data_IF_523060795177
#
_entry.id   IF_523060795177
#
_cell.length_a   1.000
_cell.length_b   1.000
_cell.length_c   1.000
_cell.angle_alpha   90.00
_cell.angle_beta   90.00
_cell.angle_gamma   90.00
#
_symmetry.space_group_name_H-M   'P 1'
#
loop_
_entity.id
_entity.type
_entity.pdbx_description
1 polymer ?
#
# COMPACT_ATOMS: atom_id res chain seq x y z
N UNK A 1 6.66 -37.24 -22.12
CA UNK A 1 7.14 -37.24 -21.21
C UNK A 1 6.05 -36.35 -20.33
N UNK A 2 4.72 -37.04 -19.46
CA UNK A 2 3.99 -36.16 -19.00
C UNK A 2 4.09 -36.29 -17.71
N UNK A 3 3.81 -34.48 -16.77
CA UNK A 3 4.40 -34.30 -15.80
C UNK A 3 2.90 -34.83 -14.38
N UNK A 4 3.96 -35.54 -13.78
CA UNK A 4 2.95 -36.25 -12.93
C UNK A 4 2.22 -34.83 -11.80
N UNK A 5 1.04 -34.89 -11.72
CA UNK A 5 0.03 -33.63 -11.24
C UNK A 5 0.23 -34.40 -9.55
N UNK A 6 0.85 -33.45 -8.62
CA UNK A 6 1.24 -33.69 -7.49
C UNK A 6 -0.07 -33.51 -6.45
N UNK A 7 -0.86 -34.54 -6.25
CA UNK A 7 -1.93 -34.19 -5.42
C UNK A 7 -2.18 -34.00 -4.43
N UNK A 8 -3.09 -32.48 -4.24
CA UNK A 8 -3.01 -31.57 -2.90
C UNK A 8 -3.64 -32.77 -1.89
N UNK A 9 -2.52 -33.00 -0.36
CA UNK A 9 -2.99 -33.46 -0.09
C UNK A 9 -4.48 -32.79 1.49
N UNK A 10 -4.86 -32.52 1.30
CA UNK A 10 -5.88 -31.98 2.75
C UNK A 10 -5.44 -32.88 3.56
N UNK A 11 -5.19 -31.74 4.57
CA UNK A 11 -4.74 -32.29 6.16
C UNK A 11 -6.26 -32.07 6.36
N UNK A 12 -6.02 -33.13 7.52
CA UNK A 12 -7.89 -33.95 8.53
C UNK A 12 -8.31 -32.45 8.99
N UNK A 13 -7.99 -31.21 9.10
CA UNK A 13 -8.56 -29.88 9.72
C UNK A 13 -8.69 -29.16 8.36
N UNK A 14 -8.78 -29.86 7.26
CA UNK A 14 -9.31 -28.98 5.77
C UNK A 14 -8.19 -28.23 5.33
N UNK A 15 -6.96 -27.54 6.46
CA UNK A 15 -5.97 -26.17 5.69
C UNK A 15 -4.87 -27.09 5.38
N UNK A 16 -5.04 -26.36 3.97
CA UNK A 16 -4.40 -26.44 2.49
C UNK A 16 -2.40 -26.07 2.59
N UNK A 17 -2.67 -25.13 3.63
CA UNK A 17 -1.23 -24.66 3.92
C UNK A 17 0.04 -25.21 4.39
N UNK A 18 -0.33 -26.23 5.05
CA UNK A 18 0.37 -27.32 5.92
C UNK A 18 1.32 -28.52 5.15
N UNK A 19 0.15 -28.11 4.02
CA UNK A 19 0.98 -28.95 2.60
C UNK A 19 2.33 -28.04 2.07
N UNK A 20 2.24 -27.00 1.89
CA UNK A 20 3.42 -26.16 1.45
C UNK A 20 4.61 -26.14 2.94
N UNK A 21 4.60 -27.01 3.51
CA UNK A 21 4.97 -26.23 5.11
C UNK A 21 5.50 -27.76 6.07
N UNK A 22 5.98 -28.79 5.72
CA UNK A 22 5.87 -30.15 6.08
C UNK A 22 7.04 -30.66 7.31
N UNK A 23 7.50 -29.12 8.22
CA UNK A 23 8.11 -29.20 9.21
C UNK A 23 7.13 -28.73 10.42
N UNK A 24 5.82 -27.58 9.85
CA UNK A 24 4.68 -27.03 10.97
C UNK A 24 5.41 -25.89 10.97
N UNK A 25 6.73 -25.14 10.55
CA UNK A 25 6.90 -23.62 10.35
C UNK A 25 6.36 -22.95 9.07
N UNK A 26 5.70 -21.97 9.23
CA UNK A 26 5.55 -20.85 8.51
C UNK A 26 6.13 -19.69 8.34
N UNK A 27 6.48 -19.55 6.88
CA UNK A 27 6.86 -18.26 6.67
C UNK A 27 5.94 -17.30 5.95
N UNK A 28 6.02 -16.42 5.89
CA UNK A 28 5.18 -15.50 5.62
C UNK A 28 5.63 -14.13 4.86
N UNK A 29 5.13 -14.09 3.51
CA UNK A 29 6.24 -12.79 2.69
C UNK A 29 5.00 -11.67 3.23
N UNK A 30 5.79 -10.05 3.44
CA UNK A 30 4.73 -9.02 3.81
C UNK A 30 4.98 -8.03 2.41
N UNK A 31 4.38 -7.55 1.33
CA UNK A 31 4.46 -6.90 0.24
C UNK A 31 3.98 -5.04 0.25
N UNK A 32 3.07 -5.12 1.70
CA UNK A 32 2.20 -4.07 2.13
C UNK A 32 2.72 -3.70 3.59
N UNK A 33 1.20 -3.78 4.37
CA UNK A 33 2.03 -3.01 5.51
C UNK A 33 2.44 -4.10 6.64
N UNK A 34 2.59 -5.17 5.75
CA UNK A 34 3.55 -6.08 7.10
C UNK A 34 5.03 -5.69 7.24
N UNK A 35 5.38 -4.88 6.05
CA UNK A 35 6.63 -4.64 5.91
C UNK A 35 6.95 -3.91 7.38
N UNK A 36 6.24 -2.78 7.54
CA UNK A 36 5.93 -2.23 9.12
C UNK A 36 5.63 -2.27 10.60
N UNK A 37 4.01 -3.05 10.34
CA UNK A 37 3.41 -3.98 10.95
C UNK A 37 3.84 -5.50 11.05
N UNK A 38 4.59 -6.04 11.29
CA UNK A 38 4.61 -7.43 10.85
C UNK A 38 3.86 -8.94 11.60
N UNK A 39 3.72 -9.58 11.42
CA UNK A 39 2.99 -10.54 12.07
C UNK A 39 3.12 -10.79 13.64
N UNK A 40 2.31 -11.27 14.66
CA UNK A 40 2.49 -11.64 15.95
C UNK A 40 4.14 -12.88 15.83
N UNK A 41 4.64 -13.03 16.81
CA UNK A 41 5.21 -14.44 16.73
C UNK A 41 6.36 -14.74 15.78
N UNK A 42 6.73 -13.77 15.02
CA UNK A 42 7.99 -13.71 14.30
C UNK A 42 9.08 -13.85 15.32
N UNK A 43 10.11 -14.76 14.90
CA UNK A 43 11.37 -15.02 15.15
C UNK A 43 12.59 -14.90 14.75
N UNK A 44 12.26 -14.26 13.17
CA UNK A 44 13.31 -14.17 12.16
C UNK A 44 12.60 -13.06 11.25
N UNK A 45 12.64 -11.80 10.27
CA UNK A 45 12.57 -11.18 9.51
C UNK A 45 13.30 -11.17 8.73
N UNK A 46 13.52 -11.48 7.07
CA UNK A 46 14.51 -12.08 6.27
C UNK A 46 14.20 -10.46 5.17
N UNK A 47 14.79 -9.69 4.85
CA UNK A 47 14.44 -8.62 3.65
C UNK A 47 15.09 -9.51 2.53
N UNK A 48 14.05 -9.29 1.19
CA UNK A 48 14.03 -9.89 -0.45
C UNK A 48 13.39 -9.72 -0.80
N UNK A 49 12.91 -10.68 -2.16
CA UNK A 49 11.78 -10.36 -3.03
C UNK A 49 11.10 -11.64 -3.49
N UNK A 50 10.33 -11.48 -3.59
CA UNK A 50 8.94 -12.22 -4.63
C UNK A 50 9.55 -12.17 -6.10
N UNK A 51 9.87 -13.40 -6.89
CA UNK A 51 9.46 -12.85 -8.85
C UNK A 51 8.41 -13.52 -9.14
N UNK A 52 7.93 -12.59 -10.78
CA UNK A 52 6.87 -12.91 -11.71
C UNK A 52 5.79 -12.28 -11.01
N UNK A 53 5.69 -11.42 -10.02
CA UNK A 53 4.59 -9.98 -9.95
C UNK A 53 5.40 -8.95 -10.11
N UNK A 54 4.07 -7.79 -10.05
CA UNK A 54 3.94 -6.58 -10.41
C UNK A 54 3.46 -5.94 -8.90
N UNK A 55 3.62 -4.83 -7.99
CA UNK A 55 3.07 -4.46 -7.26
C UNK A 55 2.13 -2.86 -7.42
N UNK A 56 0.99 -2.80 -7.25
CA UNK A 56 -0.19 -2.10 -7.57
C UNK A 56 -1.34 -1.44 -5.98
N UNK A 57 -1.39 -0.39 -6.29
CA UNK A 57 -2.43 0.50 -5.18
C UNK A 57 -3.66 0.47 -5.83
N UNK A 58 -3.88 -1.15 -6.41
CA UNK A 58 -5.14 -1.46 -7.95
C UNK A 58 -5.97 -2.36 -6.19
N UNK A 59 -6.32 -2.31 -4.90
CA UNK A 59 -7.14 -2.81 -4.40
C UNK A 59 -7.92 -1.77 -3.46
N UNK A 60 -8.77 -1.64 -3.66
CA UNK A 60 -9.87 -0.71 -2.78
C UNK A 60 -9.91 -1.41 -1.07
N UNK A 61 -10.00 -0.62 -0.56
CA UNK A 61 -10.13 -0.51 1.04
C UNK A 61 -11.20 0.17 1.62
N UNK A 62 -11.69 -0.47 1.86
CA UNK A 62 -13.76 -0.31 2.61
C UNK A 62 -13.52 0.27 3.70
N UNK A 63 -12.66 -0.02 4.46
CA UNK A 63 -12.46 -0.62 6.32
C UNK A 63 -10.98 0.14 6.70
N UNK A 64 -10.19 0.15 6.49
CA UNK A 64 -8.94 0.21 7.08
C UNK A 64 -8.12 1.75 6.30
N UNK A 65 -8.33 2.06 5.39
CA UNK A 65 -7.64 3.24 4.64
C UNK A 65 -8.43 4.05 3.69
N UNK A 66 -10.16 3.65 3.88
CA UNK A 66 -11.31 4.27 3.36
C UNK A 66 -12.59 3.85 4.06
N UNK A 67 -13.68 4.18 3.49
CA UNK A 67 -14.94 3.79 3.70
C UNK A 67 -15.92 3.24 2.90
N UNK A 68 -16.85 2.17 2.88
CA UNK A 68 -17.59 1.55 1.93
C UNK A 68 -18.09 2.24 0.75
N UNK A 69 -18.42 3.76 1.58
CA UNK A 69 -19.02 4.86 0.51
C UNK A 69 -17.66 5.41 -0.19
N UNK A 70 -16.72 5.51 0.40
CA UNK A 70 -15.24 6.53 -0.79
C UNK A 70 -13.91 5.27 -0.45
N UNK A 71 -14.06 4.61 -0.73
CA UNK A 71 -12.96 3.73 -0.67
C UNK A 71 -11.59 3.99 -1.10
N UNK A 72 -10.53 3.54 -0.02
CA UNK A 72 -8.89 4.03 -0.08
C UNK A 72 -8.72 3.16 -1.22
N UNK A 73 -7.05 3.33 -1.45
CA UNK A 73 -6.55 2.44 -2.08
C UNK A 73 -5.07 1.83 -0.96
N UNK A 74 -4.94 0.38 -1.59
CA UNK A 74 -4.38 -0.37 -0.63
C UNK A 74 -3.18 -1.57 -1.76
N UNK A 75 -2.13 -1.62 -1.35
CA UNK A 75 -1.67 -2.68 -2.48
C UNK A 75 -1.84 -3.70 -2.60
N UNK A 76 -1.95 -4.38 -3.71
CA UNK A 76 -1.70 -6.00 -3.64
C UNK A 76 -0.87 -6.03 -4.86
N UNK A 77 -0.28 -7.41 -4.77
CA UNK A 77 0.59 -8.08 -5.63
C UNK A 77 -0.08 -8.57 -7.07
N UNK A 78 0.58 -8.57 -8.33
CA UNK A 78 -0.33 -8.83 -9.60
C UNK A 78 0.37 -9.89 -10.46
N UNK A 79 0.10 -10.93 -10.78
CA UNK A 79 0.69 -11.96 -11.41
C UNK A 79 1.58 -11.18 -12.73
N UNK A 80 2.35 -11.19 -13.14
CA UNK A 80 3.12 -10.20 -14.16
C UNK A 80 2.47 -10.34 -15.74
N UNK A 81 1.96 -11.94 -16.16
CA UNK A 81 1.15 -12.30 -17.33
C UNK A 81 0.44 -12.17 -17.31
N UNK A 82 -0.94 -11.98 -16.30
CA UNK A 82 -1.75 -11.40 -16.20
C UNK A 82 -1.76 -9.66 -16.08
N UNK A 83 -1.02 -9.05 -15.62
CA UNK A 83 -0.52 -7.59 -15.27
C UNK A 83 -0.41 -7.00 -16.75
N UNK A 84 0.69 -7.63 -17.51
CA UNK A 84 0.65 -7.32 -18.76
C UNK A 84 -0.35 -7.38 -19.85
N UNK A 85 -2.05 -8.13 -19.91
CA UNK A 85 -2.82 -8.09 -20.30
C UNK A 85 -3.58 -6.75 -19.60
N UNK A 86 -3.34 -6.23 -18.80
CA UNK A 86 -3.81 -4.86 -18.57
C UNK A 86 -2.89 -3.96 -18.99
N UNK A 87 -3.93 -2.71 -19.14
CA UNK A 87 -3.60 -1.33 -19.82
C UNK A 87 -3.02 -0.17 -18.57
N UNK A 88 -1.89 -0.71 -18.43
CA UNK A 88 -0.85 0.39 -17.14
C UNK A 88 0.22 1.48 -18.04
N UNK A 89 -0.25 2.62 -17.30
CA UNK A 89 0.57 3.41 -17.97
C UNK A 89 2.00 3.30 -17.31
N UNK A 90 2.30 2.72 -16.40
CA UNK A 90 3.03 2.88 -15.99
C UNK A 90 4.09 1.69 -16.63
N UNK A 91 3.60 0.53 -17.72
CA UNK A 91 4.12 -0.66 -17.67
C UNK A 91 5.38 -0.24 -18.55
N UNK A 92 5.81 0.42 -19.73
CA UNK A 92 7.31 1.02 -20.19
C UNK A 92 8.01 1.39 -19.19
N UNK A 93 7.87 2.02 -17.95
CA UNK A 93 8.66 2.30 -16.92
C UNK A 93 9.46 1.45 -16.25
N UNK A 94 8.41 0.59 -15.81
CA UNK A 94 8.74 -0.69 -15.02
C UNK A 94 9.38 -1.89 -16.04
N UNK A 95 9.16 -2.04 -16.67
CA UNK A 95 9.95 -2.50 -18.33
C UNK A 95 11.69 -2.00 -18.22
N UNK A 96 11.90 -1.16 -17.98
CA UNK A 96 13.35 -0.44 -18.45
C UNK A 96 13.87 -0.39 -16.94
N UNK A 97 13.09 -0.83 -15.75
CA UNK A 97 13.85 -0.35 -14.25
C UNK A 97 14.79 -1.88 -14.11
N UNK A 98 15.71 -2.07 -13.40
CA UNK A 98 16.76 -2.87 -12.50
C UNK A 98 15.92 -3.78 -12.02
N UNK A 99 14.62 -3.28 -10.99
CA UNK A 99 13.99 -4.09 -10.08
C UNK A 99 12.28 -5.28 -11.20
N UNK A 100 13.05 -4.95 -12.72
CA UNK A 100 11.73 -5.70 -13.98
C UNK A 100 11.64 -6.75 -12.43
N UNK A 101 10.47 -7.30 -12.92
CA UNK A 101 9.79 -8.87 -12.32
C UNK A 101 10.24 -8.56 -10.70
N UNK A 102 10.81 -7.90 -10.13
CA UNK A 102 10.58 -8.20 -8.27
C UNK A 102 9.81 -7.48 -7.57
N UNK A 103 9.53 -7.93 -6.65
CA UNK A 103 8.18 -7.36 -5.48
C UNK A 103 9.22 -7.59 -4.58
N UNK A 104 10.08 -5.91 -3.54
CA UNK A 104 10.64 -6.33 -2.73
C UNK A 104 9.88 -6.24 -1.43
N UNK A 105 9.86 -6.80 -0.45
CA UNK A 105 9.53 -7.48 1.29
C UNK A 105 10.34 -7.72 2.24
N UNK A 106 9.46 -8.34 3.06
CA UNK A 106 10.61 -9.14 4.05
C UNK A 106 9.34 -10.13 4.55
N UNK A 107 10.10 -11.69 4.20
CA UNK A 107 9.95 -12.75 5.36
C UNK A 107 9.72 -13.21 6.40
N UNK A 108 8.57 -13.47 7.10
CA UNK A 108 8.80 -13.42 8.66
C UNK A 108 8.58 -15.37 8.79
N UNK A 109 9.65 -15.72 9.55
CA UNK A 109 9.22 -16.91 9.96
C UNK A 109 8.81 -17.06 11.54
N UNK A 110 7.22 -18.05 11.36
CA UNK A 110 6.91 -18.02 12.63
C UNK A 110 6.96 -20.10 12.85
N UNK A 111 7.35 -20.07 14.60
CA UNK A 111 8.10 -21.37 14.51
C UNK A 111 6.58 -22.26 14.84
N UNK A 112 6.61 -23.50 14.50
CA UNK A 112 5.18 -23.87 14.12
C UNK A 112 4.51 -24.50 15.60
N UNK A 113 4.83 -23.88 16.79
CA UNK A 113 4.14 -23.83 17.82
C UNK A 113 3.21 -22.25 17.78
N UNK A 114 3.57 -21.56 16.80
CA UNK A 114 2.37 -20.18 16.74
C UNK A 114 1.82 -19.95 15.66
N UNK A 115 2.73 -21.14 14.39
CA UNK A 115 2.15 -20.90 12.99
C UNK A 115 0.61 -21.09 12.39
N UNK A 116 -0.26 -21.71 13.55
CA UNK A 116 -1.65 -21.10 13.13
C UNK A 116 -2.32 -20.84 14.01
N UNK A 117 -2.30 -20.17 15.34
CA UNK A 117 -2.41 -19.04 15.45
C UNK A 117 -2.23 -17.66 14.12
N UNK A 118 -1.31 -17.89 13.83
CA UNK A 118 -0.81 -16.55 12.99
C UNK A 118 -1.29 -16.35 12.02
N UNK A 119 -1.66 -18.10 11.36
CA UNK A 119 -2.23 -17.63 10.10
C UNK A 119 -3.86 -17.49 9.94
N UNK A 120 -4.18 -17.77 11.33
CA UNK A 120 -5.88 -17.33 11.88
C UNK A 120 -6.17 -16.37 11.68
N UNK A 121 -5.11 -15.41 12.48
CA UNK A 121 -5.05 -13.81 12.04
C UNK A 121 -4.52 -13.15 11.22
N UNK A 122 -3.67 -13.91 10.02
CA UNK A 122 -3.63 -13.30 8.80
C UNK A 122 -4.76 -13.47 8.41
N UNK A 123 -5.72 -14.70 8.48
CA UNK A 123 -6.71 -15.04 7.71
C UNK A 123 -8.18 -14.00 7.94
N UNK A 124 -7.86 -13.57 9.24
CA UNK A 124 -9.14 -12.20 9.50
C UNK A 124 -8.37 -10.84 8.98
N UNK A 125 -7.13 -10.62 8.87
CA UNK A 125 -6.63 -9.46 8.22
C UNK A 125 -6.85 -9.36 7.39
N UNK A 126 -6.52 -10.16 6.49
CA UNK A 126 -6.56 -9.80 4.85
C UNK A 126 -7.91 -10.68 4.35
N UNK A 127 -9.26 -9.62 4.83
CA UNK A 127 -10.42 -9.76 4.82
C UNK A 127 -10.36 -8.98 3.83
N UNK A 128 -11.89 -9.34 2.51
CA UNK A 128 -12.16 -8.57 1.62
C UNK A 128 -11.66 -9.28 0.30
N UNK A 129 -11.41 -10.54 0.32
CA UNK A 129 -10.65 -11.46 -1.44
C UNK A 129 -9.54 -11.21 -1.51
N UNK A 130 -9.07 -10.87 -0.56
CA UNK A 130 -7.09 -11.54 -0.95
C UNK A 130 -7.36 -13.36 0.03
N UNK A 131 -6.61 -13.93 -1.22
CA UNK A 131 -6.46 -15.30 -1.04
C UNK A 131 -4.69 -15.64 -0.82
N UNK A 132 -4.61 -16.78 0.05
CA UNK A 132 -2.92 -17.73 0.31
C UNK A 132 -2.50 -17.93 -1.12
N UNK A 133 -1.55 -17.66 -1.44
CA UNK A 133 -0.81 -18.04 -2.62
C UNK A 133 0.64 -18.69 -2.09
N UNK A 134 1.37 -19.42 -2.56
CA UNK A 134 3.18 -20.26 -1.99
C UNK A 134 3.90 -19.81 -2.99
N UNK A 135 4.83 -18.71 -3.21
CA UNK A 135 5.95 -18.72 -4.13
C UNK A 135 7.27 -18.60 -3.52
N UNK A 136 8.23 -19.05 -4.32
CA UNK A 136 9.66 -18.47 -3.71
C UNK A 136 10.10 -17.54 -3.36
N UNK A 137 10.59 -16.75 -2.10
CA UNK A 137 11.18 -15.89 -2.33
C UNK A 137 12.84 -16.08 -1.79
N UNK A 138 13.44 -14.71 -2.09
CA UNK A 138 14.77 -14.86 -2.76
C UNK A 138 15.85 -13.51 -1.72
N UNK A 139 15.85 -14.29 -0.37
CA UNK A 139 16.51 -13.43 0.64
C UNK A 139 17.72 -12.17 -0.03
N UNK A 140 17.85 -11.25 0.67
CA UNK A 140 18.90 -10.25 -0.35
C UNK A 140 20.45 -10.42 0.71
N UNK A 141 20.52 -11.48 1.67
CA UNK A 141 21.65 -11.71 2.53
C UNK A 141 20.84 -12.93 3.49
N UNK A 142 22.12 -13.92 3.00
CA UNK A 142 22.19 -15.01 4.01
C UNK A 142 21.62 -14.85 5.36
N UNK A 143 20.89 -15.84 5.90
CA UNK A 143 21.24 -15.68 7.44
C UNK A 143 21.99 -16.05 8.23
N UNK A 144 23.49 -16.02 7.70
CA UNK A 144 24.68 -15.82 8.25
C UNK A 144 25.71 -15.37 6.87
N UNK A 145 25.24 -14.36 6.65
CA UNK A 145 26.21 -13.70 5.54
C UNK A 145 26.90 -13.80 4.78
N UNK A 146 26.85 -14.99 3.82
CA UNK A 146 26.81 -15.05 2.31
C UNK A 146 25.56 -14.82 1.26
N UNK A 147 26.89 -14.51 -0.03
CA UNK A 147 25.62 -14.04 -0.81
C UNK A 147 25.31 -15.49 -1.63
N UNK A 148 23.64 -15.32 -1.77
CA UNK A 148 22.97 -16.12 -2.57
C UNK A 148 22.36 -17.42 -1.75
N UNK A 149 21.69 -17.30 -0.83
CA UNK A 149 20.78 -18.28 -0.12
C UNK A 149 19.52 -18.94 -1.20
N UNK A 150 19.41 -20.52 -0.61
CA UNK A 150 18.26 -20.75 -1.47
C UNK A 150 17.31 -20.29 -1.27
N UNK A 151 15.97 -20.09 -2.33
CA UNK A 151 14.67 -19.65 -2.32
C UNK A 151 14.09 -20.16 -1.55
N UNK A 152 13.20 -19.52 -0.49
CA UNK A 152 12.53 -20.09 0.82
C UNK A 152 10.99 -19.96 0.13
N UNK A 153 10.22 -21.11 0.84
CA UNK A 153 8.75 -20.95 0.09
C UNK A 153 8.10 -20.12 1.31
N UNK A 154 7.55 -18.70 0.52
CA UNK A 154 6.47 -18.02 1.59
C UNK A 154 5.19 -18.00 1.46
N UNK A 155 3.82 -18.25 2.04
CA UNK A 155 2.95 -17.64 2.36
C UNK A 155 2.43 -16.35 1.67
N UNK A 156 2.11 -16.08 1.25
CA UNK A 156 2.02 -14.62 0.49
C UNK A 156 -0.19 -14.09 0.33
N UNK A 157 -1.01 -13.18 0.68
CA UNK A 157 -1.99 -13.22 0.82
C UNK A 157 -1.84 -12.31 -1.04
N UNK A 158 -2.67 -12.56 -1.56
CA UNK A 158 -2.59 -11.38 -2.80
C UNK A 158 -4.40 -11.51 -3.28
N UNK A 159 -4.71 -10.01 -3.20
CA UNK A 159 -5.69 -9.35 -3.48
C UNK A 159 -6.35 -10.08 -5.03
N UNK A 160 -6.68 -10.93 -5.82
CA UNK A 160 -6.85 -11.85 -6.85
C UNK A 160 -7.63 -10.73 -8.14
N UNK A 161 -7.26 -11.09 -8.85
CA UNK A 161 -8.04 -9.95 -10.47
C UNK A 161 -9.27 -9.86 -10.25
N UNK A 162 -9.83 -11.90 -9.71
CA UNK A 162 -11.47 -11.56 -9.47
C UNK A 162 -12.31 -11.07 -8.47
N UNK A 163 -11.35 -10.96 -7.62
CA UNK A 163 -11.82 -9.42 -6.31
C UNK A 163 -12.73 -8.64 -7.02
N UNK A 164 -13.86 -8.43 -6.50
CA UNK A 164 -14.69 -7.20 -6.75
C UNK A 164 -14.35 -5.84 -6.11
N UNK A 165 -13.00 -6.08 -5.52
CA UNK A 165 -12.24 -4.87 -4.92
C UNK A 165 -10.79 -4.55 -5.70
N UNK A 166 -10.84 -5.33 -6.52
CA UNK A 166 -9.46 -5.13 -7.44
C UNK A 166 -9.68 -3.69 -8.56
N UNK A 167 -9.26 -2.71 -8.63
CA UNK A 167 -9.28 -2.14 -10.01
C UNK A 167 -9.46 -2.64 -11.43
N UNK A 168 -10.38 -2.71 -11.85
CA UNK A 168 -10.89 -3.25 -13.31
C UNK A 168 -10.83 -2.27 -14.26
N UNK A 169 -11.11 -0.99 -14.32
CA UNK A 169 -11.53 -0.05 -14.72
C UNK A 169 -9.58 0.93 -15.07
N UNK A 170 -9.70 1.02 -16.80
CA UNK A 170 -8.61 1.42 -16.96
C UNK A 170 -8.33 3.07 -16.28
N UNK A 171 -9.37 3.60 -16.70
CA UNK A 171 -9.96 4.90 -15.97
C UNK A 171 -9.46 5.12 -14.34
N UNK A 172 -9.99 4.61 -14.11
CA UNK A 172 -9.10 4.25 -12.44
C UNK A 172 -8.15 4.25 -12.25
N UNK A 173 -7.10 2.74 -12.82
CA UNK A 173 -5.95 3.02 -12.61
C UNK A 173 -4.76 3.54 -13.44
N UNK A 174 -5.45 5.03 -14.17
CA UNK A 174 -4.28 6.28 -14.03
C UNK A 174 -3.78 6.39 -13.10
N UNK A 175 -2.38 6.63 -12.81
CA UNK A 175 -1.61 7.54 -11.67
C UNK A 175 -2.05 8.14 -10.77
N UNK A 176 -2.67 9.76 -11.52
CA UNK A 176 -3.75 10.58 -10.85
C UNK A 176 -5.05 10.44 -10.36
N UNK A 177 -5.51 9.58 -10.76
CA UNK A 177 -6.79 8.89 -10.25
C UNK A 177 -6.76 8.56 -9.00
N UNK A 178 -5.83 7.46 -8.50
CA UNK A 178 -5.35 6.69 -7.70
C UNK A 178 -4.43 7.70 -6.67
N UNK A 179 -4.14 8.41 -7.08
CA UNK A 179 -3.21 9.59 -6.22
C UNK A 179 -4.87 10.35 -5.34
N UNK A 180 -5.22 10.99 -6.38
CA UNK A 180 -6.17 11.80 -6.16
C UNK A 180 -7.27 10.72 -4.57
N UNK A 181 -7.69 9.96 -4.83
CA UNK A 181 -8.13 8.90 -4.17
C UNK A 181 -7.71 8.23 -2.50
N UNK A 182 -6.05 8.58 -2.77
CA UNK A 182 -5.25 8.20 -2.03
C UNK A 182 -5.03 9.39 -1.27
N UNK A 183 -5.12 10.76 -1.34
CA UNK A 183 -5.16 11.71 -0.64
C UNK A 183 -6.49 11.99 -0.05
N UNK A 184 -7.42 11.90 -0.54
CA UNK A 184 -8.42 11.86 0.29
C UNK A 184 -9.33 10.92 1.26
N UNK A 185 -8.45 9.75 1.15
CA UNK A 185 -9.19 8.59 1.44
C UNK A 185 -8.80 8.50 3.37
N UNK A 186 -9.98 8.18 4.43
CA UNK A 186 -9.26 7.93 5.36
C UNK A 186 -10.50 7.12 6.00
N UNK A 187 -9.83 6.00 6.60
CA UNK A 187 -10.52 4.49 7.42
C UNK A 187 -10.26 4.60 8.97
N UNK A 188 -10.25 3.16 9.49
CA UNK A 188 -10.33 2.58 10.70
C UNK A 188 -9.05 2.64 11.13
N UNK A 189 -7.87 2.36 10.46
CA UNK A 189 -6.89 2.60 10.54
C UNK A 189 -6.27 3.73 9.94
N UNK A 190 -6.92 4.85 10.00
CA UNK A 190 -6.01 6.40 9.74
C UNK A 190 -5.81 6.59 7.87
N UNK A 191 -5.05 7.48 7.81
CA UNK A 191 -4.65 8.23 6.79
C UNK A 191 -4.64 7.49 5.82
N UNK A 192 -5.08 7.71 4.13
CA UNK A 192 -4.46 6.64 2.61
C UNK A 192 -3.11 7.38 2.99
N UNK A 193 -2.84 8.64 2.71
CA UNK A 193 -1.83 8.81 2.46
C UNK A 193 -0.46 8.34 3.98
N UNK A 194 -1.23 7.98 4.87
CA UNK A 194 0.07 7.16 5.99
C UNK A 194 0.01 6.26 5.36
N UNK A 195 -0.82 5.30 5.18
CA UNK A 195 -0.35 3.97 4.41
C UNK A 195 0.96 4.21 3.47
N UNK A 196 0.65 5.28 2.05
CA UNK A 196 1.50 5.20 0.97
C UNK A 196 2.79 5.97 1.51
N UNK A 197 3.44 6.86 2.38
CA UNK A 197 4.33 7.31 3.37
C UNK A 197 5.07 5.85 4.05
N UNK A 198 4.38 5.19 4.89
CA UNK A 198 4.76 4.38 5.58
C UNK A 198 5.27 3.27 4.34
N UNK A 199 4.43 2.96 3.17
CA UNK A 199 5.09 2.02 2.63
C UNK A 199 6.37 2.05 1.58
N UNK A 200 6.59 3.49 1.30
CA UNK A 200 7.53 4.14 0.57
C UNK A 200 9.07 4.03 1.90
N UNK A 201 8.89 4.21 3.05
CA UNK A 201 9.70 4.04 3.81
C UNK A 201 10.41 2.91 4.41
N UNK A 202 9.15 2.05 4.59
CA UNK A 202 9.61 0.43 4.96
C UNK A 202 10.45 0.22 3.68
N UNK A 203 9.88 0.21 2.06
CA UNK A 203 10.43 -0.25 1.05
C UNK A 203 12.12 0.30 0.71
N UNK A 204 12.46 1.63 1.14
CA UNK A 204 13.48 2.55 0.87
C UNK A 204 14.62 1.84 2.32
N UNK A 205 14.03 1.13 3.66
CA UNK A 205 15.16 1.07 4.66
C UNK A 205 15.31 -0.75 3.91
N UNK A 206 14.74 -1.72 3.14
CA UNK A 206 14.73 -2.78 2.65
C UNK A 206 16.49 -2.81 1.69
N UNK A 207 16.74 -1.83 1.33
CA UNK A 207 18.17 -1.82 1.54
C UNK A 207 18.28 -1.53 -0.21
N UNK A 208 17.59 -0.96 -1.28
CA UNK A 208 17.63 -0.86 -2.23
C UNK A 208 17.78 0.94 -2.94
N UNK A 209 17.86 1.57 -2.29
CA UNK A 209 18.02 3.33 -2.28
C UNK A 209 16.46 3.27 -2.50
N UNK A 210 15.73 3.04 -3.46
CA UNK A 210 14.48 3.77 -3.46
C UNK A 210 13.56 2.65 -3.20
N UNK A 211 11.96 3.05 -3.22
CA UNK A 211 11.13 2.27 -2.94
C UNK A 211 10.74 2.05 -5.02
N UNK A 212 9.58 0.84 -5.04
CA UNK A 212 9.03 0.84 -6.40
C UNK A 212 8.80 2.25 -6.89
N UNK A 213 9.03 2.07 -8.24
CA UNK A 213 8.42 3.14 -9.28
C UNK A 213 6.89 3.64 -9.28
N UNK A 214 6.24 2.61 -8.83
CA UNK A 214 4.89 2.96 -9.02
C UNK A 214 4.40 3.53 -7.38
N UNK A 215 5.16 3.03 -6.22
CA UNK A 215 4.93 3.60 -5.26
C UNK A 215 5.58 5.34 -5.50
N UNK A 216 6.77 5.04 -5.68
CA UNK A 216 7.88 6.63 -5.75
C UNK A 216 6.64 7.40 -6.49
N UNK A 217 6.36 7.07 -7.82
CA UNK A 217 4.92 7.95 -8.47
C UNK A 217 4.41 8.86 -7.55
N UNK A 218 3.61 7.74 -7.05
CA UNK A 218 2.54 8.23 -6.36
C UNK A 218 2.78 9.04 -4.94
N UNK A 219 3.76 8.73 -4.11
CA UNK A 219 4.17 9.51 -3.33
C UNK A 219 4.66 11.06 -3.67
N UNK A 220 4.81 11.08 -5.32
CA UNK A 220 5.42 12.82 -5.78
C UNK A 220 4.04 12.82 -6.17
N UNK A 221 2.97 12.47 -6.77
CA UNK A 221 1.80 13.03 -7.32
C UNK A 221 0.76 13.44 -5.60
N UNK A 222 0.72 12.64 -4.60
CA UNK A 222 -0.26 12.57 -3.74
C UNK A 222 0.68 13.99 -2.53
N UNK A 223 1.79 14.39 -3.21
CA UNK A 223 2.62 15.44 -2.41
C UNK A 223 2.02 16.73 -3.45
N UNK A 224 2.21 16.60 -4.44
CA UNK A 224 1.75 17.30 -5.07
C UNK A 224 -0.01 18.28 -4.98
N UNK A 225 -0.58 17.23 -4.79
CA UNK A 225 -2.15 17.47 -4.34
C UNK A 225 -2.07 17.98 -3.03
N UNK A 226 -1.86 17.45 -1.84
CA UNK A 226 -1.25 18.17 -0.32
C UNK A 226 -0.41 19.65 -0.69
N UNK A 227 0.21 19.91 -1.43
CA UNK A 227 0.90 21.56 -1.56
C UNK A 227 -0.10 22.55 -2.12
N UNK A 228 -1.05 21.67 -3.39
CA UNK A 228 -1.75 22.71 -3.88
C UNK A 228 -2.88 22.65 -3.02
N UNK A 229 -3.38 21.85 -2.38
CA UNK A 229 -4.90 22.19 -1.36
C UNK A 229 -4.55 22.93 -0.40
N UNK A 230 -2.90 23.22 0.36
CA UNK A 230 -2.25 24.03 0.91
C UNK A 230 -2.74 25.45 0.11
N UNK A 231 -1.73 25.73 -0.89
CA UNK A 231 -1.70 26.99 -1.48
C UNK A 231 -3.17 28.04 -1.50
N UNK A 232 -4.22 26.87 -1.98
CA UNK A 232 -5.60 26.96 -1.71
C UNK A 232 -6.42 27.31 -0.39
N UNK A 233 -6.12 26.81 0.94
CA UNK A 233 -6.13 27.24 1.89
C UNK A 233 -5.67 28.59 2.44
N UNK A 234 -4.45 28.76 1.76
CA UNK A 234 -3.70 29.74 2.49
C UNK A 234 -3.97 31.26 1.55
N UNK A 235 -4.79 31.21 0.59
CA UNK A 235 -5.44 32.18 -1.01
C UNK A 235 -6.49 32.06 -0.23
N UNK A 236 -7.91 31.45 0.11
CA UNK A 236 -8.65 31.44 0.92
C UNK A 236 -8.84 32.33 2.55
N UNK A 237 -7.74 31.78 3.03
CA UNK A 237 -7.27 32.75 4.40
C UNK A 237 -7.20 34.20 4.07
N UNK A 238 -6.65 34.64 3.16
CA UNK A 238 -5.80 35.38 2.47
C UNK A 238 -7.25 36.25 2.01
N UNK A 239 -7.89 35.87 1.49
CA UNK A 239 -9.14 36.53 0.56
C UNK A 239 -10.16 37.37 1.55
N UNK A 240 -10.16 36.17 2.99
CA UNK A 240 -10.86 36.00 3.83
C UNK A 240 -10.32 37.65 4.88
N UNK A 241 -9.20 37.66 5.14
CA UNK A 241 -8.82 38.57 5.83
C UNK A 241 -8.88 40.12 4.71
N UNK A 242 -8.80 40.21 3.50
CA UNK A 242 -8.95 40.68 3.22
C UNK A 242 -10.22 41.85 3.16
N UNK A 243 -11.00 40.46 2.88
CA UNK A 243 -12.70 41.17 3.04
C UNK A 243 -13.13 41.46 4.27
N UNK A 244 -12.73 40.64 5.41
CA UNK A 244 -13.15 41.67 6.66
C UNK A 244 -12.00 42.89 6.89
N UNK A 245 -11.16 43.16 6.48
CA UNK A 245 -10.54 44.48 6.33
C UNK A 245 -11.60 45.85 5.74
N UNK A 246 -12.08 45.59 4.68
CA UNK A 246 -12.40 45.86 3.92
C UNK A 246 -14.22 45.93 4.56
N UNK A 247 -14.86 45.09 5.13
CA UNK A 247 -16.04 45.69 6.21
C UNK A 247 -16.00 46.08 7.37
N UNK A 248 -14.88 45.90 8.29
CA UNK A 248 -14.43 46.76 9.18
C UNK A 248 -13.74 48.58 8.72
N UNK A 249 -13.37 48.61 7.52
CA UNK A 249 -13.08 50.00 7.35
C UNK A 249 -14.42 50.95 6.93
N UNK A 250 -15.80 50.10 6.41
CA UNK A 250 -17.06 51.32 6.36
C UNK A 250 -17.86 51.00 7.59
N UNK A 251 -17.67 51.01 9.10
CA UNK A 251 -18.06 50.77 9.97
C UNK A 251 -17.38 52.40 10.50
N UNK A 252 -16.69 52.94 10.03
CA UNK A 252 -15.97 54.17 10.95
C UNK A 252 -16.72 55.20 11.36
N UNK A 253 -17.41 55.74 12.00
CA UNK A 253 -18.65 56.94 12.23
C UNK A 253 -17.91 58.18 11.50
N UNK A 254 -19.01 59.05 10.93
CA UNK A 254 -18.51 60.30 10.33
C UNK A 254 -18.79 60.83 11.85
N UNK A 255 -17.73 61.54 12.15
CA UNK A 255 -17.17 62.66 13.26
C UNK A 255 -17.76 63.66 12.94
N UNK A 256 -19.11 63.92 13.44
CA UNK A 256 -20.21 65.24 13.54
C UNK A 256 -19.60 66.72 13.78
N UNK A 257 -19.75 67.24 12.72
CA UNK A 257 -19.01 68.06 12.57
C UNK A 257 -19.50 69.22 13.70
N UNK A 258 -19.16 69.72 14.51
CA UNK A 258 -19.47 70.38 15.70
C UNK A 258 -19.04 71.90 14.83
N UNK A 259 -19.69 72.68 14.25
CA UNK A 259 -19.79 74.40 14.34
C UNK A 259 -20.45 74.69 14.81
N UNK A 260 -19.79 75.28 16.75
CA UNK A 260 -20.27 76.46 17.62
C UNK A 260 -20.36 77.91 16.86
N UNK A 261 -21.51 78.08 16.50
CA UNK A 261 -21.96 79.45 16.02
C UNK A 261 -22.34 80.22 17.15
N UNK A 262 -21.95 81.37 17.92
CA UNK A 262 -22.37 82.55 18.38
C UNK A 262 -22.81 82.22 19.68
N UNK A 263 -22.70 83.60 20.75
CA UNK A 263 -22.28 84.82 20.49
C UNK A 263 -21.31 85.42 22.02
#
# INVERSE_FOLDING_TARGET
>A
MAATAQGHQVHPDGRTWKSHFPKGDLWVFGYGSLIWKPPPHFDQRVPGYISGYVRRFWQASTDHRGTPETPGRVVTVIERTFWETLDDPLARQESESASTGKVWGAAYHIPASHAEEVHDYLDDREIDGYSAHYTPFHPTIDVEGATSSSPIICMVYIGQPSNPQFLREAARREPQDVAQVISAGHGLSGKNTEYLYLLEKALEGLGLGTADVHVTDLVRRVKAIEAEGLGEAEEKAAELEVTKSLEGAAEAPAEADGRSTIE
#
